data_IF_930566389413
#
_entry.id   IF_930566389413
#
_cell.length_a   1.000
_cell.length_b   1.000
_cell.length_c   1.000
_cell.angle_alpha   90.00
_cell.angle_beta   90.00
_cell.angle_gamma   90.00
#
_symmetry.space_group_name_H-M   'P 1'
#
loop_
_entity.id
_entity.type
_entity.pdbx_description
1 polymer ?
#
# COMPACT_ATOMS: atom_id res chain seq x y z
N UNK A 1 -57.85 -18.55 34.83
CA UNK A 1 -57.46 -18.64 33.31
C UNK A 1 -56.25 -17.71 33.45
N UNK A 2 -54.81 -18.02 33.45
CA UNK A 2 -53.89 -16.66 33.27
C UNK A 2 -53.11 -16.90 32.19
N UNK A 3 -53.48 -15.32 31.81
CA UNK A 3 -52.49 -15.36 30.12
C UNK A 3 -50.91 -14.71 30.84
N UNK A 4 -50.46 -15.30 30.00
CA UNK A 4 -48.46 -15.09 30.38
C UNK A 4 -48.63 -14.19 29.18
N UNK A 5 -48.26 -12.85 29.48
CA UNK A 5 -48.22 -11.62 28.79
C UNK A 5 -46.34 -12.04 28.28
N UNK A 6 -45.89 -12.53 27.80
CA UNK A 6 -44.11 -12.50 27.61
C UNK A 6 -44.03 -10.88 26.94
N UNK A 7 -43.47 -10.06 27.57
CA UNK A 7 -42.94 -9.12 26.88
C UNK A 7 -41.43 -9.15 26.87
N UNK A 8 -41.03 -9.23 24.95
CA UNK A 8 -40.14 -9.54 24.26
C UNK A 8 -39.51 -8.27 24.67
N UNK A 9 -38.10 -8.03 25.31
CA UNK A 9 -37.38 -6.89 25.16
C UNK A 9 -36.53 -7.12 24.06
N UNK A 10 -36.72 -6.42 22.90
CA UNK A 10 -35.55 -6.04 21.59
C UNK A 10 -34.62 -5.70 22.01
N UNK A 11 -33.63 -5.68 22.62
CA UNK A 11 -32.11 -5.10 22.82
C UNK A 11 -31.72 -4.88 21.71
N UNK A 12 -32.26 -2.70 21.04
CA UNK A 12 -30.91 -3.09 20.37
C UNK A 12 -29.69 -2.65 20.58
N UNK A 13 -28.85 -3.32 19.87
CA UNK A 13 -27.38 -3.12 19.78
C UNK A 13 -27.11 -2.20 18.84
N UNK A 14 -26.93 -0.95 19.88
CA UNK A 14 -25.96 -0.43 18.79
C UNK A 14 -24.88 -0.90 18.48
N UNK A 15 -24.28 -1.48 17.34
CA UNK A 15 -23.02 -1.20 16.80
C UNK A 15 -22.61 0.21 16.68
N UNK A 16 -21.65 0.36 17.45
CA UNK A 16 -21.26 2.10 17.49
C UNK A 16 -19.78 1.66 16.88
N UNK A 17 -20.34 2.30 15.51
CA UNK A 17 -19.35 2.15 14.73
C UNK A 17 -18.42 3.57 15.18
N UNK A 18 -17.01 2.76 15.94
CA UNK A 18 -16.22 3.76 16.32
C UNK A 18 -15.77 4.05 15.18
N UNK A 19 -16.20 5.10 14.07
CA UNK A 19 -15.76 6.28 13.66
C UNK A 19 -14.60 6.91 14.55
N UNK A 20 -13.09 7.27 14.42
CA UNK A 20 -13.10 8.03 14.76
C UNK A 20 -13.46 9.61 14.36
N UNK A 21 -13.95 10.17 15.13
CA UNK A 21 -14.88 11.64 15.25
C UNK A 21 -13.64 12.59 14.10
N UNK A 22 -12.29 12.29 14.46
CA UNK A 22 -11.08 13.23 14.09
C UNK A 22 -10.62 12.39 13.08
N UNK A 23 -11.07 13.44 11.78
CA UNK A 23 -10.16 12.98 10.72
C UNK A 23 -9.00 13.25 10.74
N UNK A 24 -8.07 11.51 11.28
CA UNK A 24 -7.01 11.41 11.77
C UNK A 24 -6.02 12.90 10.74
N UNK A 25 -6.17 13.98 11.68
CA UNK A 25 -4.46 14.51 11.84
C UNK A 25 -3.39 13.45 11.44
N UNK A 26 -3.22 12.71 10.76
CA UNK A 26 -2.32 11.36 10.38
C UNK A 26 -2.34 10.58 9.30
N UNK A 27 -3.35 10.02 8.52
CA UNK A 27 -3.34 9.57 7.66
C UNK A 27 -3.34 9.98 6.50
N UNK A 28 -2.73 9.38 5.18
CA UNK A 28 -2.68 9.71 4.08
C UNK A 28 -2.86 8.39 3.17
N UNK A 29 -3.92 8.60 2.44
CA UNK A 29 -3.69 7.51 1.28
C UNK A 29 -3.31 7.96 -0.14
N UNK A 30 -2.24 6.80 -0.54
CA UNK A 30 -1.86 6.11 -1.69
C UNK A 30 -1.89 5.74 -2.32
N UNK A 31 -2.07 5.53 -3.74
CA UNK A 31 -2.50 4.66 -4.47
C UNK A 31 -0.98 3.74 -4.63
N UNK A 32 -1.38 2.60 -4.79
CA UNK A 32 -0.16 1.82 -5.25
C UNK A 32 -0.35 0.87 -6.42
N UNK A 33 0.42 0.74 -7.41
CA UNK A 33 -0.14 -0.19 -8.86
C UNK A 33 1.36 -0.80 -9.05
N UNK A 34 1.18 -2.05 -9.84
CA UNK A 34 2.41 -2.61 -10.22
C UNK A 34 2.05 -3.12 -11.62
N UNK A 35 3.17 -3.96 -12.25
CA UNK A 35 3.09 -4.38 -13.75
C UNK A 35 3.70 -5.74 -14.03
N UNK A 36 3.30 -6.93 -13.28
CA UNK A 36 1.73 -6.96 -13.47
C UNK A 36 1.19 -6.67 -12.33
N UNK A 37 -0.22 -6.99 -12.11
CA UNK A 37 -1.12 -6.36 -11.47
C UNK A 37 -0.89 -7.98 -10.50
N UNK A 38 -1.30 -7.80 -9.46
CA UNK A 38 -1.65 -8.73 -8.05
C UNK A 38 -0.45 -8.96 -7.02
N UNK A 39 0.88 -8.09 -6.73
CA UNK A 39 1.89 -7.98 -6.10
C UNK A 39 1.81 -7.22 -4.85
N UNK A 40 2.23 -8.29 -3.82
CA UNK A 40 2.03 -7.58 -2.31
C UNK A 40 2.73 -6.36 -2.36
N UNK A 41 2.09 -5.46 -1.88
CA UNK A 41 3.06 -4.34 -1.97
C UNK A 41 2.90 -3.48 -0.27
N UNK A 42 4.51 -3.45 0.13
CA UNK A 42 3.87 -3.00 1.62
C UNK A 42 4.99 -1.57 1.78
N UNK A 43 4.42 -1.13 2.42
CA UNK A 43 5.30 0.28 2.51
C UNK A 43 6.18 -0.11 4.07
N UNK A 44 7.38 0.91 4.15
CA UNK A 44 8.22 0.97 4.98
C UNK A 44 7.31 1.40 6.83
N UNK A 45 6.35 2.20 6.26
CA UNK A 45 5.83 2.46 7.46
C UNK A 45 4.60 1.56 8.09
N UNK A 46 4.51 0.00 7.44
CA UNK A 46 4.06 -0.84 7.75
C UNK A 46 1.86 -1.07 6.98
N UNK A 47 1.56 -0.39 6.95
CA UNK A 47 0.54 -0.84 5.97
C UNK A 47 0.77 -1.51 4.57
N UNK A 48 -0.10 -2.20 4.37
CA UNK A 48 0.53 -2.92 2.90
C UNK A 48 -0.93 -3.41 2.27
N UNK A 49 -0.69 -3.72 1.06
CA UNK A 49 -1.79 -4.06 0.73
C UNK A 49 -1.35 -4.94 -0.95
N UNK A 50 -2.66 -5.84 -1.40
CA UNK A 50 -2.54 -6.45 -2.83
C UNK A 50 -2.80 -5.28 -4.24
N UNK A 51 -1.76 -5.05 -4.77
CA UNK A 51 -1.64 -4.29 -6.51
C UNK A 51 -2.77 -4.64 -7.53
N UNK A 52 -3.67 -3.56 -7.85
CA UNK A 52 -3.44 -2.34 -6.95
C UNK A 52 -4.47 -2.11 -6.34
N UNK A 53 -4.42 -1.10 -5.65
CA UNK A 53 -4.75 -0.92 -4.12
C UNK A 53 -4.48 0.96 -3.58
N UNK A 54 -5.01 1.01 -2.98
CA UNK A 54 -5.20 2.21 -2.14
C UNK A 54 -4.57 2.00 -0.75
N UNK A 55 -3.66 2.43 -0.28
CA UNK A 55 -3.06 2.28 1.44
C UNK A 55 -3.10 3.81 2.26
N UNK A 56 -3.75 3.40 3.13
CA UNK A 56 -3.90 4.53 4.62
C UNK A 56 -2.19 4.18 5.08
N UNK A 57 -1.64 5.75 5.22
CA UNK A 57 -0.16 5.56 5.89
C UNK A 57 -0.71 6.75 6.64
N UNK A 58 0.69 6.61 8.14
CA UNK A 58 0.17 7.69 8.75
C UNK A 58 1.20 9.08 8.23
N UNK A 59 0.44 9.70 8.23
CA UNK A 59 1.30 11.02 7.71
C UNK A 59 2.61 10.72 8.06
N UNK A 60 3.47 10.89 6.81
CA UNK A 60 5.14 10.41 7.02
C UNK A 60 5.41 12.10 7.35
N UNK A 61 7.00 11.89 7.77
CA UNK A 61 7.48 13.08 7.74
C UNK A 61 8.43 13.07 7.37
N UNK A 62 9.14 12.04 6.63
CA UNK A 62 10.19 11.57 6.11
C UNK A 62 9.71 10.58 4.76
N UNK A 63 10.30 10.77 4.02
CA UNK A 63 10.82 9.64 2.87
C UNK A 63 10.55 8.34 3.24
N UNK A 64 9.91 7.59 2.65
CA UNK A 64 9.75 6.00 2.56
C UNK A 64 9.25 5.33 1.30
N UNK A 65 9.49 3.83 1.43
CA UNK A 65 9.33 3.32 0.52
C UNK A 65 8.81 2.01 0.13
N UNK A 66 7.88 1.61 -0.95
CA UNK A 66 7.27 0.49 -0.60
C UNK A 66 7.99 -0.32 -1.57
N UNK A 67 7.92 -1.31 -0.59
CA UNK A 67 8.49 -2.72 -1.65
C UNK A 67 7.46 -3.77 -2.29
N UNK A 68 7.53 -4.37 -3.29
CA UNK A 68 7.01 -5.21 -4.14
C UNK A 68 6.98 -6.50 -4.24
N UNK A 69 6.70 -7.77 -3.97
CA UNK A 69 6.79 -9.14 -4.11
C UNK A 69 5.46 -9.93 -5.07
N UNK A 70 6.39 -10.71 -5.34
CA UNK A 70 5.47 -11.22 -6.62
C UNK A 70 5.78 -12.35 -7.13
N UNK A 71 4.95 -13.53 -6.86
CA UNK A 71 5.79 -14.74 -7.36
C UNK A 71 6.01 -15.14 -8.75
N UNK A 72 7.57 -15.06 -8.92
CA UNK A 72 7.75 -15.48 -10.00
C UNK A 72 8.40 -14.10 -10.90
N UNK A 73 8.69 -13.35 -10.03
CA UNK A 73 9.22 -11.85 -10.39
C UNK A 73 10.00 -11.72 -9.11
N UNK A 74 11.30 -10.41 -9.49
CA UNK A 74 12.07 -10.51 -8.97
C UNK A 74 11.44 -9.32 -7.88
N UNK A 75 11.71 -9.17 -6.23
CA UNK A 75 11.01 -8.23 -5.45
C UNK A 75 11.65 -7.02 -5.93
N UNK A 76 11.44 -5.60 -5.72
CA UNK A 76 11.16 -4.49 -6.01
C UNK A 76 10.98 -3.44 -5.04
N UNK A 77 12.22 -2.88 -4.55
CA UNK A 77 11.55 -1.19 -4.03
C UNK A 77 11.64 -0.22 -4.30
N UNK A 78 10.51 0.80 -4.13
CA UNK A 78 10.45 1.89 -5.19
C UNK A 78 10.00 2.92 -3.44
N UNK A 79 11.24 4.24 -3.49
CA UNK A 79 11.93 4.92 -3.08
C UNK A 79 10.16 5.96 -2.65
N UNK A 80 9.96 6.40 -2.41
CA UNK A 80 8.58 7.40 -2.87
C UNK A 80 8.92 8.85 -1.73
N UNK A 81 9.63 10.49 -2.30
CA UNK A 81 9.96 11.30 -1.62
C UNK A 81 8.82 12.27 -1.54
N UNK A 82 8.74 12.92 -0.41
CA UNK A 82 7.77 13.37 0.20
C UNK A 82 8.44 14.97 0.20
N UNK A 83 7.36 15.94 -0.32
CA UNK A 83 7.64 17.23 -0.07
C UNK A 83 6.15 18.11 0.31
N UNK A 84 6.82 18.45 1.08
CA UNK A 84 5.73 19.75 2.34
C UNK A 84 5.63 21.05 1.87
N UNK A 85 4.96 21.36 1.40
CA UNK A 85 4.75 23.19 1.58
C UNK A 85 4.02 23.51 3.00
N UNK A 86 4.43 24.26 3.72
CA UNK A 86 3.85 25.06 4.87
C UNK A 86 2.80 25.67 4.26
N UNK A 87 2.07 26.21 3.41
CA UNK A 87 1.38 26.84 2.79
C UNK A 87 1.81 28.59 2.71
N UNK A 88 1.17 29.39 2.52
CA UNK A 88 0.66 31.03 2.85
C UNK A 88 -0.15 31.75 3.35
N UNK A 89 -0.46 32.63 3.39
CA UNK A 89 -1.63 33.28 3.72
C UNK A 89 -3.01 33.25 2.82
N UNK A 90 -2.33 32.91 1.43
CA UNK A 90 -3.45 32.60 0.10
C UNK A 90 -3.03 30.89 -0.13
N UNK A 91 -2.23 30.51 0.41
CA UNK A 91 -2.10 28.81 -0.04
C UNK A 91 -2.34 27.51 0.75
N UNK A 92 -3.08 26.95 1.28
CA UNK A 92 -2.93 25.73 2.17
C UNK A 92 -1.79 25.33 2.59
N UNK A 93 -1.56 24.73 3.20
CA UNK A 93 -0.82 23.39 3.33
C UNK A 93 -0.45 22.44 2.47
N UNK A 94 0.25 21.68 2.39
CA UNK A 94 -0.07 20.94 1.40
C UNK A 94 1.32 19.44 1.40
N UNK A 95 0.80 18.44 0.89
CA UNK A 95 1.64 17.32 1.15
C UNK A 95 1.99 16.63 -0.12
N UNK A 96 2.57 16.60 -1.03
CA UNK A 96 2.38 15.33 -2.18
C UNK A 96 3.74 14.50 -2.05
N UNK A 97 3.71 13.45 -2.74
CA UNK A 97 4.20 12.64 -3.13
C UNK A 97 4.96 12.57 -4.59
N UNK A 98 5.95 11.88 -4.77
CA UNK A 98 6.93 11.67 -5.89
C UNK A 98 7.51 9.94 -5.62
N UNK A 99 7.25 9.21 -6.72
CA UNK A 99 5.74 9.15 -7.32
C UNK A 99 4.60 9.01 -6.88
N UNK A 100 3.66 9.66 -7.38
CA UNK A 100 2.13 9.27 -7.31
C UNK A 100 1.49 9.31 -8.99
N UNK A 101 0.52 8.25 -9.05
CA UNK A 101 0.83 6.83 -7.59
C UNK A 101 2.14 6.21 -7.75
N UNK A 102 2.04 5.53 -6.70
CA UNK A 102 3.43 4.42 -6.76
C UNK A 102 3.14 3.51 -7.70
N UNK A 103 4.32 3.32 -8.57
CA UNK A 103 3.93 2.17 -9.91
C UNK A 103 5.32 1.57 -9.82
N UNK A 104 5.29 0.34 -9.82
CA UNK A 104 6.49 -0.63 -10.23
C UNK A 104 6.46 -1.05 -11.37
N UNK A 105 7.14 -1.44 -11.97
CA UNK A 105 7.14 -2.58 -13.29
C UNK A 105 8.45 -3.67 -12.72
N UNK A 106 7.59 -4.22 -12.56
CA UNK A 106 8.14 -5.91 -11.59
C UNK A 106 9.19 -7.05 -13.01
N UNK A 107 10.04 -7.14 -12.82
CA UNK A 107 10.78 -7.70 -13.91
C UNK A 107 10.34 -9.78 -13.53
N UNK A 108 10.56 -10.16 -14.12
CA UNK A 108 10.03 -11.88 -14.00
C UNK A 108 11.56 -12.04 -13.77
N UNK A 109 11.79 -13.52 -12.83
CA UNK A 109 12.75 -13.87 -12.25
C UNK A 109 13.29 -14.44 -13.64
N UNK A 110 14.30 -13.84 -14.20
CA UNK A 110 15.39 -14.89 -15.04
C UNK A 110 15.41 -16.13 -14.89
N UNK A 111 15.15 -17.34 -15.45
CA UNK A 111 15.56 -18.62 -15.19
C UNK A 111 16.78 -18.48 -14.72
N UNK A 112 17.72 -19.15 -14.08
CA UNK A 112 19.42 -19.14 -13.95
C UNK A 112 19.87 -19.32 -14.97
N UNK A 113 20.66 -18.13 -15.49
CA UNK A 113 21.47 -18.36 -16.52
C UNK A 113 21.95 -19.35 -16.51
N UNK A 114 22.13 -20.69 -17.28
CA UNK A 114 22.82 -21.39 -17.86
C UNK A 114 24.13 -21.01 -18.34
N UNK A 115 25.46 -21.23 -17.14
CA UNK A 115 26.78 -21.00 -17.48
C UNK A 115 26.80 -20.78 -19.26
N UNK A 116 26.87 -19.60 -19.19
CA UNK A 116 27.03 -19.53 -21.02
C UNK A 116 28.68 -20.53 -21.33
N UNK A 117 28.00 -21.42 -22.18
CA UNK A 117 29.14 -22.59 -22.37
C UNK A 117 29.71 -21.16 -23.90
N UNK A 118 30.89 -21.07 -22.22
CA UNK A 118 31.88 -20.41 -23.38
C UNK A 118 32.33 -21.40 -24.55
N UNK A 119 31.51 -20.77 -25.80
CA UNK A 119 31.88 -21.45 -27.03
C UNK A 119 33.10 -21.50 -27.00
N UNK A 120 33.63 -23.13 -26.86
CA UNK A 120 34.55 -23.84 -27.06
C UNK A 120 34.98 -23.59 -28.64
N UNK A 121 36.14 -22.63 -28.87
CA UNK A 121 36.60 -22.32 -30.31
C UNK A 121 36.99 -23.54 -30.70
N UNK A 122 36.05 -24.21 -31.34
CA UNK A 122 36.49 -25.46 -31.91
C UNK A 122 37.83 -25.07 -32.71
N UNK A 123 38.50 -26.34 -32.56
CA UNK A 123 39.88 -25.86 -33.74
C UNK A 123 40.88 -25.45 -33.16
N UNK A 124 41.00 -25.57 -31.62
CA UNK A 124 42.14 -25.15 -31.19
C UNK A 124 42.67 -26.49 -30.31
#
# INVERSE_FOLDING_TARGET
MRHFITVAAASLSLAGCGGTLFPGAGTVEIAIQSTPAGADAITSLGPGCKTPCTVAVPSPTDDFSVSYALKGFEPMTVPVHITRSVGSLMTPPFTSFNPDPVVAQLQPVAPPKLPRRKKLTAGQ
#
